data_IF_103845278591
#
_entry.id   IF_103845278591
#
_cell.length_a   1.000
_cell.length_b   1.000
_cell.length_c   1.000
_cell.angle_alpha   90.00
_cell.angle_beta   90.00
_cell.angle_gamma   90.00
#
_symmetry.space_group_name_H-M   'P 1'
#
loop_
_entity.id
_entity.type
_entity.pdbx_description
1 polymer ?
#
# COMPACT_ATOMS: atom_id res chain seq x y z
N UNK A 1 -14.25 24.92 25.80
CA UNK A 1 -13.74 25.25 25.01
C UNK A 1 -12.60 24.61 24.02
N UNK A 2 -12.53 23.76 23.79
CA UNK A 2 -11.79 22.88 23.02
C UNK A 2 -12.26 22.80 21.34
N UNK A 3 -13.75 22.27 21.23
CA UNK A 3 -14.19 22.05 19.95
C UNK A 3 -14.27 22.97 18.71
N UNK A 4 -13.59 24.10 19.18
CA UNK A 4 -14.09 24.88 17.50
C UNK A 4 -12.38 25.07 17.15
N UNK A 5 -11.03 24.42 17.78
CA UNK A 5 -10.88 24.40 17.14
C UNK A 5 -10.08 23.54 16.23
N UNK A 6 -10.76 22.38 16.20
CA UNK A 6 -10.58 20.97 15.43
C UNK A 6 -12.00 21.58 14.15
N UNK A 7 -12.63 22.11 14.26
CA UNK A 7 -13.61 22.98 12.84
C UNK A 7 -12.83 23.37 12.31
N UNK A 8 -11.99 24.47 12.72
CA UNK A 8 -11.65 25.45 11.86
C UNK A 8 -10.28 24.75 11.18
N UNK A 9 -10.04 23.74 11.61
CA UNK A 9 -8.90 22.72 10.80
C UNK A 9 -8.80 22.09 9.65
N UNK A 10 -10.43 21.54 9.92
CA UNK A 10 -10.99 20.90 8.64
C UNK A 10 -11.45 21.85 7.55
N UNK A 11 -11.69 23.56 7.97
CA UNK A 11 -12.14 24.03 6.87
C UNK A 11 -10.85 24.73 6.16
N UNK A 12 -9.86 25.20 6.51
CA UNK A 12 -8.65 25.47 5.97
C UNK A 12 -8.31 24.41 4.75
N UNK A 13 -8.52 23.00 5.17
CA UNK A 13 -8.12 22.56 3.99
C UNK A 13 -9.01 22.26 2.95
N UNK A 14 -10.14 22.88 3.06
CA UNK A 14 -11.48 23.29 1.80
C UNK A 14 -10.99 24.35 1.09
N UNK A 15 -10.05 25.20 1.34
CA UNK A 15 -9.53 26.28 0.77
C UNK A 15 -8.61 25.99 -0.49
N UNK A 16 -8.18 24.91 -1.18
CA UNK A 16 -7.89 24.60 -2.58
C UNK A 16 -8.81 24.58 -3.11
N UNK A 17 -9.43 25.71 -4.01
CA UNK A 17 -10.19 25.48 -5.18
C UNK A 17 -9.58 25.60 -6.42
N UNK A 18 -8.67 24.51 -6.60
CA UNK A 18 -8.42 24.36 -7.76
C UNK A 18 -9.54 24.32 -8.73
N UNK A 19 -9.99 24.70 -9.52
CA UNK A 19 -10.73 24.82 -10.56
C UNK A 19 -10.94 23.40 -11.02
N UNK A 20 -12.77 22.55 -10.47
CA UNK A 20 -12.80 21.16 -10.34
C UNK A 20 -12.82 20.97 -11.38
N UNK A 21 -12.93 21.57 -12.58
CA UNK A 21 -13.39 21.12 -14.20
C UNK A 21 -12.44 22.06 -14.95
N UNK A 22 -11.17 22.20 -14.36
CA UNK A 22 -10.05 22.26 -14.86
C UNK A 22 -9.47 21.31 -16.17
N UNK A 23 -8.80 21.68 -17.14
CA UNK A 23 -7.96 20.25 -17.94
C UNK A 23 -6.92 19.67 -17.42
N UNK A 24 -6.84 20.44 -15.89
CA UNK A 24 -5.64 19.21 -14.63
C UNK A 24 -6.05 18.68 -14.40
N UNK A 25 -7.40 18.52 -13.95
CA UNK A 25 -8.39 17.94 -12.99
C UNK A 25 -8.29 16.87 -13.44
N UNK A 26 -8.57 16.20 -15.16
CA UNK A 26 -8.24 15.14 -15.66
C UNK A 26 -7.19 14.40 -15.55
N UNK A 27 -5.85 15.17 -15.78
CA UNK A 27 -4.73 15.12 -15.82
C UNK A 27 -4.57 13.97 -14.90
N UNK A 28 -5.00 14.59 -12.93
CA UNK A 28 -4.82 14.29 -12.08
C UNK A 28 -6.00 12.78 -12.15
N UNK A 29 -7.15 12.68 -12.51
CA UNK A 29 -7.84 11.82 -12.91
C UNK A 29 -7.17 10.15 -13.36
N UNK A 30 -6.72 10.85 -14.32
CA UNK A 30 -6.34 10.02 -15.22
C UNK A 30 -4.72 9.14 -14.14
N UNK A 31 -4.20 10.07 -13.77
CA UNK A 31 -3.18 9.58 -13.10
C UNK A 31 -3.30 8.66 -11.61
N UNK A 32 -4.47 9.36 -10.90
CA UNK A 32 -5.17 8.22 -10.14
C UNK A 32 -5.45 7.13 -10.41
N UNK A 33 -6.37 7.12 -11.71
CA UNK A 33 -7.17 5.78 -11.98
C UNK A 33 -5.89 4.91 -12.85
N UNK A 34 -4.75 5.11 -13.02
CA UNK A 34 -3.32 4.19 -13.60
C UNK A 34 -3.27 3.57 -12.20
N UNK A 35 -2.76 4.71 -10.99
CA UNK A 35 -1.95 4.23 -9.82
C UNK A 35 -3.28 3.29 -9.29
N UNK A 36 -4.14 3.82 -9.37
CA UNK A 36 -5.41 2.54 -8.71
C UNK A 36 -5.18 0.96 -9.77
N UNK A 37 -4.83 1.30 -10.51
CA UNK A 37 -5.10 -0.05 -11.84
C UNK A 37 -3.67 -0.72 -10.90
N UNK A 38 -2.37 -0.26 -11.42
CA UNK A 38 -1.36 -1.24 -10.71
C UNK A 38 -1.10 -1.50 -9.38
N UNK A 39 -2.16 -0.91 -8.36
CA UNK A 39 -2.24 -1.34 -7.21
C UNK A 39 -2.58 -2.42 -7.17
N UNK A 40 -4.58 -2.50 -8.06
CA UNK A 40 -5.59 -3.72 -8.03
C UNK A 40 -3.98 -4.93 -8.70
N UNK A 41 -3.61 -4.43 -9.78
CA UNK A 41 -2.61 -5.87 -10.59
C UNK A 41 -1.63 -6.39 -9.63
N UNK A 42 -0.91 -5.64 -8.63
CA UNK A 42 -0.63 -6.16 -7.44
C UNK A 42 -1.59 -7.61 -7.07
N UNK A 43 -2.04 -6.92 -6.34
CA UNK A 43 -3.20 -7.98 -5.72
C UNK A 43 -3.49 -8.97 -6.12
N UNK A 44 -3.74 -8.95 -7.52
CA UNK A 44 -4.25 -9.93 -8.39
C UNK A 44 -3.15 -10.59 -8.70
N UNK A 45 -1.86 -10.30 -9.01
CA UNK A 45 -0.89 -11.08 -9.38
C UNK A 45 -0.32 -12.45 -8.34
N UNK A 46 -0.45 -11.96 -6.94
CA UNK A 46 -0.68 -13.43 -6.35
C UNK A 46 -1.51 -14.27 -6.73
N UNK A 47 -2.87 -14.26 -7.16
CA UNK A 47 -3.25 -14.75 -7.01
C UNK A 47 -2.74 -16.35 -8.43
N UNK A 48 -2.31 -15.83 -9.64
CA UNK A 48 -1.82 -16.05 -10.37
C UNK A 48 -0.12 -16.45 -10.18
N UNK A 49 0.60 -16.09 -9.17
CA UNK A 49 1.89 -16.83 -8.78
C UNK A 49 1.87 -17.70 -7.98
N UNK A 50 0.97 -17.45 -7.53
CA UNK A 50 0.36 -18.48 -6.36
C UNK A 50 0.55 -20.18 -6.84
N UNK A 51 -0.01 -20.57 -7.54
CA UNK A 51 0.56 -21.98 -8.00
C UNK A 51 1.70 -22.22 -8.50
N UNK A 52 2.51 -21.31 -8.93
CA UNK A 52 4.05 -21.31 -9.23
C UNK A 52 4.44 -21.95 -7.69
N UNK A 53 4.41 -20.69 -6.86
CA UNK A 53 4.82 -20.97 -5.49
C UNK A 53 4.49 -22.05 -4.87
N UNK A 54 3.74 -22.71 -5.21
CA UNK A 54 3.15 -24.18 -4.96
C UNK A 54 4.23 -24.98 -5.37
N UNK A 55 4.03 -24.84 -6.23
CA UNK A 55 5.04 -25.98 -7.22
C UNK A 55 6.83 -25.94 -6.90
N UNK A 56 7.18 -24.63 -6.73
CA UNK A 56 8.60 -24.48 -6.43
C UNK A 56 8.86 -24.66 -4.72
N UNK A 57 8.22 -24.38 -3.79
CA UNK A 57 8.11 -24.73 -2.24
C UNK A 57 7.72 -26.31 -2.04
N UNK A 58 6.96 -26.72 -2.60
CA UNK A 58 6.00 -28.24 -2.54
C UNK A 58 5.96 -28.23 -1.04
N UNK A 59 5.97 -27.29 -0.30
CA UNK A 59 5.63 -27.04 1.20
C UNK A 59 4.22 -27.11 2.05
N UNK A 60 3.15 -27.21 0.81
CA UNK A 60 1.86 -27.66 0.75
C UNK A 60 1.11 -26.40 0.77
N UNK A 61 -0.52 -26.91 0.15
CA UNK A 61 -1.01 -25.83 -0.05
C UNK A 61 -1.47 -24.17 1.46
N UNK A 62 -1.52 -25.16 2.76
CA UNK A 62 -1.71 -24.14 3.37
C UNK A 62 -0.58 -23.76 3.80
N UNK A 63 0.52 -23.51 3.61
CA UNK A 63 1.64 -22.94 4.02
C UNK A 63 1.43 -21.34 3.14
N UNK A 64 1.59 -21.78 1.90
CA UNK A 64 1.14 -20.80 1.36
C UNK A 64 0.61 -20.02 0.79
N UNK A 65 -0.68 -20.54 1.11
CA UNK A 65 -1.80 -19.37 1.40
C UNK A 65 -1.91 -18.24 2.92
N UNK A 66 -0.72 -18.75 3.30
CA UNK A 66 -0.61 -17.85 4.96
C UNK A 66 -0.02 -16.72 4.17
N UNK A 67 1.10 -16.70 3.26
CA UNK A 67 1.68 -15.01 2.85
C UNK A 67 0.78 -14.67 2.73
N UNK A 68 -0.74 -14.93 1.60
CA UNK A 68 -1.32 -14.12 1.07
C UNK A 68 -2.34 -13.38 2.32
N UNK A 69 -2.48 -14.26 3.01
CA UNK A 69 -3.20 -13.97 4.38
C UNK A 69 -2.52 -13.27 5.37
N UNK A 70 -1.17 -13.18 5.19
CA UNK A 70 -0.53 -12.53 6.50
C UNK A 70 -0.75 -10.64 5.91
N UNK A 71 -0.13 -10.78 4.51
CA UNK A 71 -0.46 -9.29 3.66
C UNK A 71 -2.08 -8.37 4.07
N UNK A 72 -2.69 -9.35 3.52
CA UNK A 72 -4.48 -9.02 3.89
C UNK A 72 -4.22 -8.45 5.21
N UNK A 73 -4.15 -9.28 6.06
CA UNK A 73 -3.74 -8.94 7.77
C UNK A 73 -3.08 -7.61 8.17
N UNK A 74 -2.60 -7.46 7.37
CA UNK A 74 -1.22 -6.35 7.45
C UNK A 74 -1.68 -5.16 7.10
N UNK A 75 -2.36 -4.89 5.88
CA UNK A 75 -3.35 -3.69 5.22
C UNK A 75 -3.86 -3.43 6.51
N UNK A 76 -4.70 -4.20 6.96
CA UNK A 76 -5.98 -3.67 8.10
C UNK A 76 -5.07 -3.41 9.18
N UNK A 77 -3.94 -4.26 10.39
CA UNK A 77 -3.41 -3.57 11.03
C UNK A 77 -2.68 -2.33 11.02
N UNK A 78 -1.95 -1.98 9.83
CA UNK A 78 -1.05 -1.07 9.86
C UNK A 78 -1.62 0.24 9.43
N UNK A 79 -3.80 0.24 9.30
CA UNK A 79 -4.49 1.47 8.82
C UNK A 79 -3.87 2.25 10.07
N UNK A 80 -4.44 2.18 11.11
CA UNK A 80 -4.13 3.53 12.36
C UNK A 80 -2.87 4.02 12.43
N UNK A 81 -1.75 3.32 12.38
CA UNK A 81 -0.49 3.32 12.08
C UNK A 81 -0.13 3.94 11.02
N UNK A 82 -0.44 4.02 9.73
CA UNK A 82 -0.35 5.19 8.68
C UNK A 82 -0.88 6.62 8.42
N UNK A 83 -2.60 6.14 9.22
CA UNK A 83 -3.38 7.67 9.72
C UNK A 83 -2.26 8.56 10.48
N UNK A 84 -1.81 7.95 11.39
CA UNK A 84 -0.56 8.88 12.60
C UNK A 84 0.52 9.08 11.84
N UNK A 85 0.82 8.51 11.14
CA UNK A 85 2.03 8.77 10.39
C UNK A 85 1.66 10.01 9.28
N UNK A 86 1.07 9.66 8.74
CA UNK A 86 0.53 10.74 7.53
C UNK A 86 0.42 12.39 8.39
N UNK A 87 -0.56 12.07 8.95
CA UNK A 87 -0.82 13.58 10.45
C UNK A 87 0.51 14.48 10.65
N UNK A 88 1.18 13.32 10.72
CA UNK A 88 2.80 13.97 10.97
C UNK A 88 3.68 14.26 10.12
N UNK A 89 3.80 13.81 8.94
CA UNK A 89 5.10 13.92 8.03
C UNK A 89 4.50 14.29 6.78
N UNK A 90 3.09 14.38 6.22
CA UNK A 90 2.54 14.85 4.93
C UNK A 90 1.98 13.42 4.22
N UNK A 91 1.42 13.45 2.70
CA UNK A 91 0.64 12.23 2.38
C UNK A 91 2.34 12.62 1.33
N UNK A 92 2.59 13.59 0.75
CA UNK A 92 3.97 13.47 -0.30
C UNK A 92 4.90 12.60 0.12
N UNK A 93 5.70 12.81 1.53
CA UNK A 93 7.09 12.45 1.84
C UNK A 93 6.55 10.79 2.73
N UNK A 94 5.48 10.17 2.99
CA UNK A 94 5.20 8.87 3.17
C UNK A 94 5.06 7.62 2.03
N UNK A 95 3.97 8.38 0.93
CA UNK A 95 4.07 8.01 -0.80
C UNK A 95 5.67 7.75 -1.15
N UNK A 96 6.13 8.56 -1.55
CA UNK A 96 7.30 8.53 -1.61
C UNK A 96 8.84 7.51 -1.13
N UNK A 97 8.16 7.89 0.28
CA UNK A 97 8.99 6.36 0.88
C UNK A 97 8.32 4.91 0.92
N UNK A 98 7.36 4.56 0.65
CA UNK A 98 6.14 3.81 0.62
C UNK A 98 6.70 3.59 -0.91
N UNK A 99 7.10 4.12 -1.79
CA UNK A 99 7.18 3.60 -3.21
C UNK A 99 9.03 2.67 -2.98
N UNK A 100 9.57 3.50 -2.41
CA UNK A 100 11.15 2.96 -2.24
C UNK A 100 11.26 1.67 -1.59
N UNK A 101 10.29 1.68 -0.40
CA UNK A 101 10.02 0.15 0.67
C UNK A 101 9.35 -0.86 -0.30
N UNK A 102 8.60 -0.38 -0.84
CA UNK A 102 7.86 -1.30 -1.79
C UNK A 102 9.11 -1.77 -3.13
N UNK A 103 9.95 -1.09 -3.61
CA UNK A 103 10.47 -1.69 -5.05
C UNK A 103 11.79 -2.44 -3.87
N UNK A 104 12.28 -2.29 -2.79
CA UNK A 104 13.07 -2.72 -1.78
C UNK A 104 12.20 -4.08 -1.81
N UNK A 105 11.33 -4.29 -1.31
CA UNK A 105 10.60 -5.54 -0.93
C UNK A 105 10.49 -6.51 -2.15
N UNK A 106 10.28 -6.05 -3.33
CA UNK A 106 9.91 -6.76 -4.33
C UNK A 106 10.89 -7.80 -4.85
N UNK A 107 12.50 -6.65 -4.83
CA UNK A 107 13.77 -7.27 -4.62
C UNK A 107 14.20 -8.44 -3.98
N UNK A 108 13.92 -8.39 -2.55
CA UNK A 108 14.04 -8.80 -1.62
C UNK A 108 13.44 -10.41 -1.53
N UNK A 109 12.06 -10.24 -2.39
CA UNK A 109 11.13 -11.20 -2.28
C UNK A 109 11.48 -11.63 -3.72
N UNK A 110 12.50 -11.52 -4.48
CA UNK A 110 13.45 -12.30 -5.72
C UNK A 110 14.38 -12.76 -5.38
N UNK A 111 15.01 -12.68 -4.27
CA UNK A 111 15.99 -13.59 -3.75
C UNK A 111 15.19 -14.48 -2.41
N UNK A 112 14.42 -14.65 -2.19
CA UNK A 112 13.34 -15.28 -1.19
C UNK A 112 13.15 -16.69 -1.54
N UNK A 113 14.44 -17.40 -1.06
CA UNK A 113 14.88 -18.70 -0.78
C UNK A 113 14.15 -19.59 -0.15
N UNK A 114 13.46 -19.02 0.93
CA UNK A 114 13.01 -19.64 2.26
C UNK A 114 11.64 -18.87 2.64
N UNK A 115 10.86 -19.95 2.47
CA UNK A 115 9.20 -19.36 2.76
C UNK A 115 8.78 -18.17 3.86
N UNK A 116 9.96 -18.43 4.87
CA UNK A 116 9.74 -17.43 6.06
C UNK A 116 10.07 -15.82 5.83
N UNK A 117 11.14 -16.18 4.78
CA UNK A 117 12.11 -14.68 4.37
C UNK A 117 10.93 -14.34 3.87
N UNK A 118 10.37 -14.79 2.77
CA UNK A 118 8.93 -14.49 2.08
C UNK A 118 7.68 -14.30 2.84
N UNK A 119 7.25 -14.27 3.94
CA UNK A 119 6.41 -14.20 4.71
C UNK A 119 6.56 -12.69 5.28
N UNK A 120 8.01 -12.48 6.04
CA UNK A 120 8.43 -10.83 6.37
C UNK A 120 8.45 -10.30 5.07
N UNK A 121 8.87 -10.48 3.66
CA UNK A 121 9.23 -9.56 2.43
C UNK A 121 7.80 -9.54 2.07
N UNK A 122 7.07 -10.40 1.77
CA UNK A 122 5.69 -10.22 1.17
C UNK A 122 4.34 -9.68 1.96
N UNK A 123 4.60 -10.29 2.97
CA UNK A 123 3.60 -10.14 3.88
C UNK A 123 3.86 -8.80 4.73
N UNK A 124 4.80 -8.59 5.47
CA UNK A 124 4.68 -7.41 6.00
C UNK A 124 5.48 -6.44 5.65
N UNK A 125 6.36 -6.20 4.92
CA UNK A 125 7.08 -5.20 4.29
C UNK A 125 6.03 -4.84 3.02
N UNK A 126 6.30 -5.65 1.78
CA UNK A 126 5.21 -5.08 0.93
C UNK A 126 3.74 -4.29 1.48
N UNK A 127 2.95 -5.26 2.54
CA UNK A 127 2.19 -4.47 2.58
C UNK A 127 1.66 -2.55 3.77
N UNK A 128 3.21 -2.83 4.28
CA UNK A 128 3.40 -1.23 4.61
C UNK A 128 3.26 -0.74 3.54
N UNK A 129 4.07 -1.13 2.50
CA UNK A 129 4.66 0.06 1.86
C UNK A 129 3.16 0.33 0.48
N UNK A 130 2.47 -0.81 0.51
CA UNK A 130 0.86 -0.68 -0.18
C UNK A 130 0.50 0.09 0.36
N UNK A 131 0.23 0.08 1.88
CA UNK A 131 -0.78 1.20 2.31
C UNK A 131 -0.12 2.77 2.43
N UNK A 132 1.10 2.95 2.47
CA UNK A 132 1.30 4.08 2.17
C UNK A 132 0.80 5.08 0.86
N UNK A 133 0.73 3.96 0.15
CA UNK A 133 -0.51 4.54 -0.93
C UNK A 133 -2.00 4.98 -0.94
N UNK A 134 -2.31 4.74 0.16
CA UNK A 134 -4.09 5.09 0.43
C UNK A 134 -3.96 6.20 1.51
#
# INVERSE_FOLDING_TARGET
MTRRRETQIVTCTERISVHQDSCWSWVVCFAAVVSNVIRCGFIYSFGILFPALLDEFQQGKAKTAWVGSIAMVGMGLYGPLIGRLYHRFGARIVTFFGSIICVASLIATSEASNLYIMYVTYGALFSLAQLAYF
#
